data_IF_787918616531
#
_entry.id   IF_787918616531
#
_cell.length_a   1.000
_cell.length_b   1.000
_cell.length_c   1.000
_cell.angle_alpha   90.00
_cell.angle_beta   90.00
_cell.angle_gamma   90.00
#
_symmetry.space_group_name_H-M   'P 1'
#
loop_
_entity.id
_entity.type
_entity.pdbx_description
1 polymer ?
#
# COMPACT_ATOMS: atom_id res chain seq x y z
N UNK A 1 -43.34 21.44 -38.23
CA UNK A 1 -42.28 20.80 -38.01
C UNK A 1 -40.83 20.89 -37.35
N UNK A 2 -41.08 19.91 -35.95
CA UNK A 2 -41.46 18.55 -36.04
C UNK A 2 -40.18 18.03 -35.84
N UNK A 3 -39.58 17.71 -34.93
CA UNK A 3 -39.02 16.64 -34.03
C UNK A 3 -38.28 16.77 -33.07
N UNK A 4 -38.46 15.61 -31.98
CA UNK A 4 -38.29 15.70 -30.58
C UNK A 4 -36.56 15.25 -29.99
N UNK A 5 -36.38 15.55 -29.40
CA UNK A 5 -35.16 15.01 -28.77
C UNK A 5 -35.85 14.60 -27.31
N UNK A 6 -35.90 13.22 -27.28
CA UNK A 6 -35.84 12.33 -25.74
C UNK A 6 -35.15 11.57 -25.30
N UNK A 7 -34.82 11.66 -23.96
CA UNK A 7 -33.62 10.90 -23.26
C UNK A 7 -32.78 11.53 -22.22
N UNK A 8 -33.25 12.12 -20.95
CA UNK A 8 -33.03 12.36 -20.27
C UNK A 8 -33.16 11.29 -19.02
N UNK A 9 -32.59 10.29 -18.83
CA UNK A 9 -31.94 9.53 -17.70
C UNK A 9 -31.73 10.08 -17.02
N UNK A 10 -33.22 9.82 -15.65
CA UNK A 10 -32.98 10.02 -14.51
C UNK A 10 -32.64 9.03 -13.68
N UNK A 11 -30.72 8.64 -13.10
CA UNK A 11 -30.95 7.77 -12.58
C UNK A 11 -31.36 8.15 -10.83
N UNK A 12 -32.52 7.19 -10.70
CA UNK A 12 -33.21 7.41 -9.56
C UNK A 12 -32.42 6.34 -8.84
N UNK A 13 -32.12 7.35 -7.42
CA UNK A 13 -31.28 6.32 -6.42
C UNK A 13 -32.53 5.06 -6.04
N UNK A 14 -32.11 3.63 -6.53
CA UNK A 14 -33.05 3.24 -5.49
C UNK A 14 -32.44 2.42 -4.38
N UNK A 15 -33.81 2.78 -3.22
CA UNK A 15 -33.89 2.34 -2.05
C UNK A 15 -33.80 0.80 -1.86
N UNK A 16 -32.58 0.39 -1.33
CA UNK A 16 -32.52 -0.94 -0.80
C UNK A 16 -33.46 -1.36 0.14
N UNK A 17 -34.63 -1.70 0.32
CA UNK A 17 -35.16 -1.79 1.30
C UNK A 17 -34.79 -3.47 1.45
N UNK A 18 -34.33 -3.90 2.52
CA UNK A 18 -34.82 -5.12 2.79
C UNK A 18 -35.78 -5.99 3.15
N UNK A 19 -35.76 -6.76 2.29
CA UNK A 19 -37.84 -7.34 2.51
C UNK A 19 -36.88 -8.35 3.34
N UNK A 20 -37.67 -8.83 4.41
CA UNK A 20 -37.59 -9.81 5.52
C UNK A 20 -37.78 -11.22 5.11
N UNK A 21 -36.39 -11.77 5.51
CA UNK A 21 -36.61 -13.39 5.13
C UNK A 21 -37.82 -13.70 6.17
N UNK A 22 -38.77 -14.42 4.55
CA UNK A 22 -39.84 -14.87 5.85
C UNK A 22 -39.51 -16.21 6.05
N UNK A 23 -40.30 -16.29 7.58
CA UNK A 23 -39.99 -17.62 7.61
C UNK A 23 -41.01 -18.76 7.09
N UNK A 24 -40.87 -19.74 6.72
CA UNK A 24 -41.42 -20.85 5.99
C UNK A 24 -42.37 -21.49 7.42
N UNK A 25 -43.64 -21.78 6.75
CA UNK A 25 -44.93 -21.81 7.42
C UNK A 25 -45.12 -23.24 7.95
N UNK A 26 -45.59 -23.54 8.89
CA UNK A 26 -45.90 -25.03 9.45
C UNK A 26 -46.62 -26.03 8.53
N UNK A 27 -46.97 -25.22 7.82
CA UNK A 27 -48.12 -26.17 6.34
C UNK A 27 -47.28 -26.10 5.40
N UNK A 28 -46.07 -25.69 5.04
CA UNK A 28 -44.98 -25.70 3.72
C UNK A 28 -44.24 -27.20 4.12
N UNK A 29 -43.70 -27.25 5.47
CA UNK A 29 -43.37 -27.83 6.45
C UNK A 29 -43.68 -29.33 6.03
N UNK A 30 -45.00 -29.59 6.26
CA UNK A 30 -46.12 -30.79 5.71
C UNK A 30 -45.90 -31.59 4.60
N UNK A 31 -45.88 -30.44 3.66
CA UNK A 31 -45.93 -30.79 2.60
C UNK A 31 -44.89 -31.36 1.44
N UNK A 32 -43.97 -30.98 2.20
CA UNK A 32 -42.39 -31.90 2.08
C UNK A 32 -42.43 -33.24 2.88
N UNK A 33 -43.03 -33.24 3.80
CA UNK A 33 -43.20 -34.50 4.65
C UNK A 33 -44.09 -35.60 4.18
N UNK A 34 -44.70 -35.40 3.11
CA UNK A 34 -45.87 -35.94 2.80
C UNK A 34 -45.41 -37.28 1.75
N UNK A 35 -44.28 -36.97 1.20
CA UNK A 35 -43.20 -37.59 -0.16
C UNK A 35 -42.31 -39.07 0.00
N UNK A 36 -42.36 -39.24 1.67
CA UNK A 36 -41.52 -40.23 1.89
C UNK A 36 -42.27 -41.64 2.56
N UNK A 37 -43.63 -42.02 2.00
CA UNK A 37 -43.66 -43.60 2.39
C UNK A 37 -44.13 -44.28 0.97
N UNK A 38 -42.55 -44.71 0.63
CA UNK A 38 -42.68 -45.91 -0.28
C UNK A 38 -41.09 -46.46 -0.79
N UNK A 39 -39.80 -45.57 0.16
CA UNK A 39 -38.67 -46.11 -0.50
C UNK A 39 -38.76 -47.55 0.52
N UNK A 40 -38.22 -48.55 -0.41
CA UNK A 40 -38.17 -50.06 0.43
C UNK A 40 -36.57 -49.57 1.26
N UNK A 41 -37.17 -49.86 2.63
CA UNK A 41 -35.57 -50.25 3.29
C UNK A 41 -34.66 -51.35 2.89
N UNK A 42 -33.92 -50.62 1.21
CA UNK A 42 -33.02 -51.26 1.27
C UNK A 42 -31.49 -51.60 2.48
N UNK A 43 -31.51 -52.26 3.21
CA UNK A 43 -30.30 -52.59 4.49
C UNK A 43 -29.16 -51.68 3.91
N UNK A 44 -28.75 -49.91 4.20
CA UNK A 44 -27.19 -49.99 4.02
C UNK A 44 -26.93 -51.29 4.69
N UNK A 45 -26.59 -52.56 4.44
CA UNK A 45 -25.21 -53.02 4.58
C UNK A 45 -23.82 -51.88 4.60
N UNK A 46 -23.24 -51.59 5.69
CA UNK A 46 -22.30 -51.10 5.56
C UNK A 46 -21.15 -51.63 5.02
N UNK A 47 -20.88 -51.49 3.43
CA UNK A 47 -20.28 -51.61 2.47
C UNK A 47 -18.80 -51.58 3.62
N UNK A 48 -18.04 -52.35 3.93
CA UNK A 48 -16.65 -52.64 4.30
C UNK A 48 -15.80 -52.51 3.44
N UNK A 49 -15.61 -50.97 3.13
CA UNK A 49 -14.82 -50.65 2.02
C UNK A 49 -13.38 -51.61 2.17
N UNK A 50 -13.07 -51.96 0.91
CA UNK A 50 -12.11 -52.68 0.74
C UNK A 50 -10.41 -52.10 0.89
N UNK A 51 -9.72 -52.85 1.09
CA UNK A 51 -8.43 -51.89 1.67
C UNK A 51 -8.10 -51.34 0.51
N UNK A 52 -8.31 -49.85 0.87
CA UNK A 52 -7.54 -48.98 -0.73
C UNK A 52 -6.14 -49.55 -0.91
N UNK A 53 -5.98 -49.96 -2.05
CA UNK A 53 -4.66 -49.73 -2.64
C UNK A 53 -4.12 -48.74 -3.59
N UNK A 54 -5.10 -46.99 -3.14
CA UNK A 54 -4.47 -46.18 -3.11
C UNK A 54 -2.89 -45.32 -2.16
N UNK A 55 -1.97 -45.59 -2.96
CA UNK A 55 -0.37 -45.20 -2.50
C UNK A 55 -0.85 -43.27 -2.04
N UNK A 56 -1.86 -42.79 -2.42
CA UNK A 56 -1.77 -41.58 -2.20
C UNK A 56 -1.55 -40.46 -3.44
N UNK A 57 -1.23 -39.13 -3.58
CA UNK A 57 -0.67 -38.78 -4.85
C UNK A 57 1.07 -38.77 -5.32
N UNK A 58 1.66 -38.68 -4.22
CA UNK A 58 2.99 -39.15 -3.83
C UNK A 58 3.53 -39.16 -2.75
N UNK A 59 2.62 -39.55 -1.40
CA UNK A 59 3.41 -39.68 -0.48
C UNK A 59 4.41 -41.18 -0.27
N UNK A 60 5.37 -40.71 0.18
CA UNK A 60 6.18 -41.77 0.33
C UNK A 60 6.91 -42.08 -0.72
N UNK A 61 6.81 -41.82 -2.30
CA UNK A 61 7.21 -42.05 -3.51
C UNK A 61 8.37 -41.08 -3.61
N UNK A 62 9.85 -41.97 -3.75
CA UNK A 62 10.73 -41.24 -4.42
C UNK A 62 11.28 -41.84 -5.34
N UNK A 63 11.24 -43.34 -5.76
CA UNK A 63 12.06 -43.93 -6.74
C UNK A 63 11.42 -43.84 -7.87
N UNK A 64 12.55 -43.60 -9.23
CA UNK A 64 11.95 -42.92 -10.77
C UNK A 64 11.09 -42.19 -10.64
N UNK A 65 11.57 -41.02 -9.60
CA UNK A 65 11.22 -39.55 -9.90
C UNK A 65 11.61 -38.62 -9.35
N UNK A 66 13.00 -39.29 -9.39
CA UNK A 66 14.29 -38.41 -8.65
C UNK A 66 14.87 -37.37 -9.45
N UNK A 67 14.57 -36.59 -11.14
CA UNK A 67 14.77 -35.95 -11.83
C UNK A 67 13.59 -35.22 -11.78
N UNK A 68 12.55 -35.28 -11.02
CA UNK A 68 10.75 -34.29 -11.05
C UNK A 68 11.23 -33.17 -9.84
N UNK A 69 10.60 -31.78 -10.27
CA UNK A 69 10.71 -30.73 -9.12
C UNK A 69 9.15 -30.42 -9.11
N UNK A 70 8.57 -30.51 -7.99
CA UNK A 70 7.26 -30.68 -7.60
C UNK A 70 6.89 -29.40 -6.85
N UNK A 71 8.11 -28.68 -6.48
CA UNK A 71 8.39 -27.01 -5.21
C UNK A 71 7.45 -26.05 -6.51
N UNK A 72 6.64 -25.69 -6.56
CA UNK A 72 6.53 -24.44 -7.27
C UNK A 72 7.40 -23.08 -6.61
N UNK A 73 7.68 -23.16 -5.31
CA UNK A 73 8.81 -22.23 -5.04
C UNK A 73 10.11 -22.29 -5.86
N UNK A 74 10.57 -23.28 -5.93
CA UNK A 74 11.80 -23.53 -6.76
C UNK A 74 11.53 -22.53 -7.90
N UNK A 75 10.65 -23.49 -8.55
CA UNK A 75 10.43 -23.06 -9.87
C UNK A 75 9.71 -21.34 -10.10
N UNK A 76 9.59 -20.85 -9.16
CA UNK A 76 9.40 -18.98 -9.13
C UNK A 76 10.65 -18.40 -8.72
N UNK A 77 11.19 -19.45 -7.99
CA UNK A 77 12.81 -18.65 -7.64
C UNK A 77 13.57 -18.50 -9.07
N UNK A 78 13.76 -18.94 -9.84
CA UNK A 78 14.34 -19.87 -10.87
C UNK A 78 14.15 -18.97 -12.24
N UNK A 79 12.45 -18.33 -12.35
CA UNK A 79 11.94 -17.95 -12.91
C UNK A 79 12.18 -16.07 -12.52
N UNK A 80 12.48 -16.03 -11.62
CA UNK A 80 13.09 -14.94 -11.15
C UNK A 80 14.47 -14.31 -11.32
N UNK A 81 15.39 -15.43 -11.13
CA UNK A 81 16.82 -15.29 -11.48
C UNK A 81 16.61 -15.40 -13.42
N UNK A 82 15.85 -15.82 -14.28
CA UNK A 82 16.29 -15.72 -15.38
C UNK A 82 15.30 -14.24 -16.21
N UNK A 83 14.28 -13.71 -14.78
CA UNK A 83 13.44 -12.50 -15.15
C UNK A 83 13.99 -11.35 -16.09
N UNK A 84 13.95 -11.16 -17.36
CA UNK A 84 14.67 -10.21 -18.43
C UNK A 84 14.90 -8.79 -17.91
N UNK A 85 14.25 -8.34 -16.84
CA UNK A 85 14.21 -6.91 -16.11
C UNK A 85 14.81 -5.53 -17.18
N UNK A 86 13.76 -5.98 -19.00
CA UNK A 86 13.94 -5.05 -19.61
C UNK A 86 14.71 -3.49 -19.86
N UNK A 87 14.23 -3.46 -18.08
CA UNK A 87 14.77 -1.68 -18.01
C UNK A 87 15.16 -1.72 -16.64
N UNK A 88 15.65 -2.78 -16.56
CA UNK A 88 17.22 -2.73 -15.55
C UNK A 88 18.32 -1.32 -16.00
N UNK A 89 18.50 -0.80 -14.91
CA UNK A 89 19.65 0.49 -15.10
C UNK A 89 20.45 0.34 -15.81
N UNK A 90 21.52 0.87 -16.56
CA UNK A 90 22.54 0.47 -17.84
C UNK A 90 22.63 1.79 -18.44
N UNK A 91 21.96 3.03 -17.65
CA UNK A 91 23.04 4.42 -18.35
C UNK A 91 23.84 4.53 -17.53
N UNK A 92 24.71 5.56 -18.39
CA UNK A 92 26.26 5.76 -18.29
C UNK A 92 26.93 7.61 -18.31
N UNK A 93 25.90 8.36 -18.75
CA UNK A 93 25.67 9.33 -19.11
C UNK A 93 23.77 9.92 -18.11
N UNK A 94 24.19 11.20 -17.80
CA UNK A 94 23.28 11.89 -17.52
C UNK A 94 21.75 11.77 -18.47
N UNK A 95 21.92 12.19 -19.39
CA UNK A 95 21.24 11.96 -20.92
C UNK A 95 20.47 10.74 -20.94
N UNK A 96 21.27 9.54 -20.86
CA UNK A 96 20.82 8.35 -20.84
C UNK A 96 19.69 7.85 -19.52
N UNK A 97 20.52 8.61 -19.18
CA UNK A 97 19.46 8.11 -17.67
C UNK A 97 18.18 8.48 -17.27
N UNK A 98 18.25 10.01 -17.76
CA UNK A 98 16.95 10.47 -17.98
C UNK A 98 15.78 10.15 -18.83
N UNK A 99 16.31 9.84 -19.69
CA UNK A 99 15.63 8.76 -21.22
C UNK A 99 15.00 7.62 -20.33
N UNK A 100 16.30 6.65 -19.83
CA UNK A 100 15.64 5.61 -19.34
C UNK A 100 14.51 5.93 -17.85
N UNK A 101 14.56 6.62 -17.04
CA UNK A 101 13.61 7.24 -16.45
C UNK A 101 12.73 7.58 -16.96
N UNK A 102 12.09 8.26 -17.80
CA UNK A 102 10.93 8.57 -18.62
C UNK A 102 10.69 7.30 -19.54
N UNK A 103 11.16 6.49 -20.20
CA UNK A 103 10.79 5.31 -19.99
C UNK A 103 9.88 4.16 -19.02
N UNK A 104 11.07 3.80 -18.59
CA UNK A 104 10.36 2.94 -16.87
C UNK A 104 9.50 3.79 -16.54
N UNK A 105 9.49 5.03 -15.92
CA UNK A 105 8.30 6.06 -15.37
C UNK A 105 6.85 5.38 -16.22
N UNK A 106 6.97 5.36 -17.37
CA UNK A 106 5.45 5.25 -18.24
C UNK A 106 5.36 3.69 -18.18
N UNK A 107 6.09 2.61 -18.18
CA UNK A 107 5.89 1.28 -17.79
C UNK A 107 5.23 0.95 -16.46
N UNK A 108 5.67 1.92 -15.79
CA UNK A 108 5.43 1.58 -14.24
C UNK A 108 3.82 2.05 -13.83
N UNK A 109 3.84 3.39 -14.30
CA UNK A 109 2.21 3.33 -14.62
C UNK A 109 1.29 2.89 -15.18
N UNK A 110 1.56 2.03 -16.30
CA UNK A 110 1.22 0.96 -16.65
C UNK A 110 1.22 -0.31 -15.79
N UNK A 111 2.38 -0.70 -15.34
CA UNK A 111 2.24 -1.52 -14.55
C UNK A 111 1.02 -1.65 -13.16
N UNK A 112 1.20 -0.62 -12.58
CA UNK A 112 -0.01 -0.37 -11.61
C UNK A 112 -1.27 0.02 -11.78
N UNK A 113 -1.61 -0.77 -13.07
CA UNK A 113 -3.41 -0.35 -13.65
C UNK A 113 -3.21 0.93 -14.08
N UNK A 114 -2.78 1.46 -14.83
CA UNK A 114 -2.66 3.41 -15.27
C UNK A 114 -3.23 3.87 -13.69
N UNK A 115 -2.94 5.32 -14.38
CA UNK A 115 -3.56 6.19 -13.23
C UNK A 115 -4.65 7.26 -13.80
N UNK A 116 -5.88 7.37 -13.19
CA UNK A 116 -7.02 8.07 -13.64
C UNK A 116 -6.61 10.09 -14.16
N UNK A 117 -6.70 9.96 -15.66
CA UNK A 117 -7.02 11.39 -15.91
C UNK A 117 -7.77 12.25 -15.44
N UNK A 118 -8.76 11.57 -14.89
CA UNK A 118 -9.64 13.06 -14.50
C UNK A 118 -9.68 13.14 -12.84
N UNK A 119 -9.65 14.41 -12.43
CA UNK A 119 -9.44 15.08 -11.23
C UNK A 119 -10.71 14.84 -10.56
N UNK A 120 -11.57 14.45 -10.19
CA UNK A 120 -13.02 14.82 -9.58
C UNK A 120 -12.83 16.35 -8.45
N UNK A 121 -13.43 16.89 -8.19
CA UNK A 121 -13.58 17.69 -7.01
C UNK A 121 -13.17 17.33 -5.79
N UNK A 122 -12.19 17.88 -4.78
CA UNK A 122 -11.63 17.34 -3.89
C UNK A 122 -12.81 17.54 -2.71
N UNK A 123 -13.61 18.49 -2.46
CA UNK A 123 -14.97 18.48 -1.49
C UNK A 123 -14.31 18.32 -0.37
N UNK A 124 -13.26 18.89 0.20
CA UNK A 124 -12.69 19.03 1.47
C UNK A 124 -13.94 19.47 2.25
N UNK A 125 -13.41 18.72 3.67
CA UNK A 125 -14.58 18.84 4.91
C UNK A 125 -13.84 18.51 6.25
N UNK A 126 -13.78 19.73 7.02
CA UNK A 126 -12.67 19.72 8.13
C UNK A 126 -13.64 19.13 9.36
N UNK A 127 -13.59 18.02 9.70
CA UNK A 127 -14.84 17.36 10.37
C UNK A 127 -14.27 17.83 12.30
N UNK A 128 -13.01 17.47 12.60
CA UNK A 128 -13.22 17.83 14.02
C UNK A 128 -11.25 18.93 14.07
N UNK A 129 -10.82 19.86 14.94
CA UNK A 129 -9.73 20.41 15.11
C UNK A 129 -9.74 20.57 16.61
N UNK A 130 -8.25 19.67 16.60
CA UNK A 130 -7.88 19.99 18.47
C UNK A 130 -6.58 20.64 18.54
N UNK A 131 -6.41 20.99 19.99
CA UNK A 131 -4.76 22.23 19.86
C UNK A 131 -4.31 20.80 21.00
N UNK A 132 -3.13 20.79 20.47
CA UNK A 132 -1.95 20.73 21.37
C UNK A 132 -0.55 21.76 21.65
N UNK A 133 0.15 21.52 22.42
CA UNK A 133 1.05 22.48 22.77
C UNK A 133 2.41 22.89 22.04
N UNK A 134 2.68 22.12 20.94
CA UNK A 134 2.75 21.76 19.96
C UNK A 134 2.78 22.43 18.44
N UNK A 135 1.24 21.60 17.91
CA UNK A 135 0.77 22.15 16.81
C UNK A 135 -0.94 21.61 17.19
N UNK A 136 -1.70 22.23 15.85
CA UNK A 136 -3.25 21.87 15.72
C UNK A 136 -2.91 20.26 14.90
N UNK A 137 -3.83 19.49 15.35
CA UNK A 137 -4.62 18.94 14.64
C UNK A 137 -5.73 18.68 13.74
N UNK A 138 -6.19 18.98 12.39
CA UNK A 138 -7.41 18.67 11.94
C UNK A 138 -7.67 17.20 11.76
N UNK A 139 -8.85 16.84 11.83
CA UNK A 139 -9.08 15.79 10.63
C UNK A 139 -10.30 15.91 9.80
N UNK A 140 -9.65 15.98 8.69
CA UNK A 140 -10.13 15.87 7.12
C UNK A 140 -10.39 14.93 6.06
N UNK A 141 -11.61 15.01 5.49
CA UNK A 141 -12.05 13.94 4.34
C UNK A 141 -12.07 15.06 2.97
N UNK A 142 -11.27 14.18 2.42
CA UNK A 142 -11.52 14.75 0.91
C UNK A 142 -11.63 13.31 0.07
N UNK A 143 -12.17 13.90 -1.17
CA UNK A 143 -12.21 12.65 -2.07
C UNK A 143 -11.06 12.67 -3.33
N UNK A 144 -10.65 11.35 -3.43
CA UNK A 144 -9.65 11.35 -4.59
C UNK A 144 -10.12 10.62 -5.83
N UNK A 145 -11.33 10.16 -5.55
CA UNK A 145 -12.29 9.37 -7.14
C UNK A 145 -13.55 9.32 -6.50
N UNK A 146 -14.66 9.01 -7.77
CA UNK A 146 -15.88 9.19 -7.75
C UNK A 146 -16.15 7.61 -6.37
N UNK A 147 -16.91 8.19 -5.91
CA UNK A 147 -17.30 7.45 -4.78
C UNK A 147 -16.36 6.91 -3.64
N UNK A 148 -15.19 7.26 -3.69
CA UNK A 148 -14.31 7.10 -2.74
C UNK A 148 -13.62 8.45 -2.18
N UNK A 149 -13.04 8.43 -0.74
CA UNK A 149 -13.00 9.30 -0.18
C UNK A 149 -11.51 8.91 0.77
N UNK A 150 -10.83 9.61 1.15
CA UNK A 150 -9.32 9.53 2.02
C UNK A 150 -9.61 10.23 2.88
N UNK A 151 -9.22 9.54 4.54
CA UNK A 151 -9.56 10.03 5.99
C UNK A 151 -7.98 10.78 5.90
N UNK A 152 -7.89 11.62 6.63
CA UNK A 152 -6.23 12.70 6.93
C UNK A 152 -6.33 13.47 8.17
N UNK A 153 -5.45 13.02 8.53
CA UNK A 153 -5.21 14.21 9.42
C UNK A 153 -4.16 15.31 9.24
N UNK A 154 -4.48 16.70 9.70
CA UNK A 154 -3.36 17.41 9.43
C UNK A 154 -3.02 18.08 10.70
N UNK A 155 -1.17 17.89 10.90
CA UNK A 155 -0.85 18.60 11.70
C UNK A 155 0.59 19.87 11.37
N UNK A 156 -0.52 20.72 12.07
CA UNK A 156 0.30 22.17 11.39
C UNK A 156 0.81 22.39 12.81
N UNK A 157 2.41 22.34 12.69
CA UNK A 157 3.12 23.26 14.40
C UNK A 157 2.86 24.23 14.32
N UNK A 158 2.47 24.69 15.62
CA UNK A 158 2.67 26.37 16.06
C UNK A 158 3.87 27.37 15.80
N UNK A 159 4.79 27.02 15.54
CA UNK A 159 6.24 27.79 15.18
C UNK A 159 6.28 27.37 13.81
N UNK A 160 5.54 26.74 12.61
CA UNK A 160 6.24 26.44 11.65
C UNK A 160 5.92 27.95 10.92
N UNK A 161 7.15 27.92 9.49
CA UNK A 161 7.19 29.24 8.75
C UNK A 161 6.00 29.04 8.02
N UNK A 162 4.92 30.07 7.67
CA UNK A 162 3.48 29.58 6.54
C UNK A 162 4.57 30.55 5.52
N UNK A 163 3.99 29.98 4.26
CA UNK A 163 3.49 28.76 4.00
C UNK A 163 4.28 27.41 4.32
N UNK A 164 4.10 26.21 5.08
CA UNK A 164 4.95 25.47 5.48
C UNK A 164 5.28 24.64 4.86
N UNK A 165 6.33 23.90 5.25
CA UNK A 165 6.99 22.43 4.19
C UNK A 165 5.81 21.54 5.11
N UNK A 166 5.84 20.61 4.06
CA UNK A 166 5.05 19.55 4.19
C UNK A 166 5.08 17.51 4.00
N UNK A 167 5.13 17.28 5.20
CA UNK A 167 5.45 15.73 4.76
C UNK A 167 4.27 15.19 4.69
N UNK A 168 3.51 14.21 3.33
CA UNK A 168 2.42 13.35 3.30
C UNK A 168 3.18 11.79 3.99
N UNK A 169 2.40 11.74 5.13
CA UNK A 169 2.92 10.75 6.40
C UNK A 169 1.88 9.32 6.05
N UNK A 170 2.35 8.50 5.81
CA UNK A 170 1.71 7.07 5.40
C UNK A 170 2.11 6.04 6.37
N UNK A 171 0.89 5.45 6.92
CA UNK A 171 1.56 4.32 7.96
C UNK A 171 1.58 3.26 7.28
N UNK A 172 2.34 1.95 8.14
CA UNK A 172 2.19 0.74 7.70
C UNK A 172 0.87 -0.06 7.94
N UNK A 173 0.75 -1.83 8.00
CA UNK A 173 -0.02 -2.08 8.39
C UNK A 173 -0.02 -1.76 9.94
N UNK A 174 -1.72 -2.04 9.94
CA UNK A 174 -1.60 -1.42 11.66
C UNK A 174 -3.33 -1.29 12.25
N UNK A 175 -3.42 0.00 12.72
CA UNK A 175 -5.12 0.54 12.84
C UNK A 175 -5.60 1.07 11.90
N UNK A 176 -4.22 1.76 11.32
CA UNK A 176 -4.41 2.93 10.21
C UNK A 176 -3.88 4.33 10.82
N UNK A 177 -4.72 5.32 10.06
CA UNK A 177 -3.57 6.77 10.30
C UNK A 177 -3.69 6.83 12.16
N UNK A 178 -4.58 6.20 12.92
CA UNK A 178 -4.30 6.56 13.71
C UNK A 178 -3.05 6.31 14.85
N UNK A 179 -2.49 4.96 14.46
CA UNK A 179 -1.35 4.58 14.63
C UNK A 179 0.13 5.95 14.84
N UNK A 180 -0.09 7.10 14.30
CA UNK A 180 0.94 7.80 13.76
C UNK A 180 1.03 9.44 14.25
N UNK A 181 -0.34 9.39 14.64
CA UNK A 181 -1.02 10.69 14.72
C UNK A 181 -1.24 10.98 16.33
N UNK A 182 -0.80 9.75 17.28
CA UNK A 182 -1.15 10.15 19.02
C UNK A 182 -2.58 9.74 18.82
N UNK A 183 -3.17 8.59 18.38
CA UNK A 183 -4.22 8.36 19.12
C UNK A 183 -4.55 6.84 19.45
N UNK A 184 -4.82 6.50 20.54
CA UNK A 184 -5.14 5.20 21.42
C UNK A 184 -6.03 4.28 21.17
N UNK A 185 -5.79 3.24 21.13
CA UNK A 185 -7.04 2.19 20.45
C UNK A 185 -9.12 2.30 21.43
N UNK A 186 -8.59 2.95 22.43
CA UNK A 186 -9.95 4.01 22.70
C UNK A 186 -10.35 5.36 22.49
N UNK A 187 -9.31 5.27 21.24
CA UNK A 187 -9.60 7.27 20.43
C UNK A 187 -9.50 8.44 21.45
N UNK A 188 -8.51 7.98 22.14
CA UNK A 188 -8.12 8.85 23.39
C UNK A 188 -7.04 8.99 22.86
N UNK A 189 -6.40 10.75 23.10
CA UNK A 189 -5.23 11.61 22.44
C UNK A 189 -4.01 10.81 23.50
N UNK A 190 -2.85 10.51 22.86
CA UNK A 190 -1.61 9.69 23.40
C UNK A 190 -0.72 10.71 22.57
N UNK A 191 0.65 10.35 23.62
CA UNK A 191 2.19 11.32 23.22
C UNK A 191 3.40 10.67 23.55
N UNK A 192 3.61 9.33 24.08
CA UNK A 192 3.96 8.43 24.79
C UNK A 192 4.86 7.40 23.28
N UNK A 193 4.37 7.85 22.00
CA UNK A 193 4.64 7.63 21.04
C UNK A 193 4.65 5.84 20.58
N UNK A 194 3.89 5.13 21.37
CA UNK A 194 4.32 3.31 21.49
C UNK A 194 4.00 2.72 19.72
N UNK A 195 4.29 1.43 19.57
CA UNK A 195 3.91 1.06 18.71
C UNK A 195 5.33 0.88 17.80
N UNK A 196 5.35 0.23 16.72
CA UNK A 196 6.45 0.45 15.73
C UNK A 196 6.42 1.44 14.70
N UNK A 197 5.56 1.69 14.47
CA UNK A 197 5.36 3.40 14.26
C UNK A 197 5.89 4.68 14.77
N UNK A 198 5.82 4.23 16.12
CA UNK A 198 5.99 5.54 17.15
C UNK A 198 5.66 7.62 16.39
N UNK A 199 4.67 7.19 16.50
CA UNK A 199 3.69 8.22 16.28
C UNK A 199 4.54 8.97 15.17
N UNK A 200 5.01 9.03 14.10
CA UNK A 200 6.31 10.04 13.09
C UNK A 200 5.64 11.09 12.76
N UNK A 201 4.16 11.20 12.77
CA UNK A 201 3.73 12.37 12.16
C UNK A 201 3.55 13.20 13.23
N UNK A 202 3.51 13.40 14.37
CA UNK A 202 3.73 14.19 15.31
C UNK A 202 5.18 14.38 15.05
N UNK A 203 6.35 13.25 15.42
CA UNK A 203 7.99 13.56 15.40
C UNK A 203 8.28 14.20 14.13
N UNK A 204 7.44 14.39 12.76
CA UNK A 204 7.68 15.84 12.01
C UNK A 204 7.06 16.86 12.03
N UNK A 205 6.25 17.05 13.10
CA UNK A 205 5.16 18.40 13.65
C UNK A 205 6.40 18.76 14.18
N UNK A 206 6.47 17.95 15.38
CA UNK A 206 7.91 18.44 16.40
C UNK A 206 9.03 18.93 15.74
N UNK A 207 9.44 18.46 14.81
CA UNK A 207 10.87 18.82 13.83
C UNK A 207 10.44 19.87 12.75
N UNK A 208 9.18 20.32 13.14
CA UNK A 208 8.53 22.26 12.51
C UNK A 208 8.01 21.95 11.18
N UNK A 209 7.91 20.83 10.53
CA UNK A 209 7.26 20.51 9.21
C UNK A 209 5.60 19.82 9.35
N UNK A 210 5.09 20.47 8.53
CA UNK A 210 3.41 19.99 8.16
C UNK A 210 3.21 18.82 8.49
N UNK A 211 3.08 17.65 9.04
CA UNK A 211 1.83 16.31 8.88
C UNK A 211 0.91 16.04 8.38
N UNK A 212 0.98 15.83 6.89
CA UNK A 212 -0.44 15.29 6.54
C UNK A 212 -0.45 13.85 6.77
N UNK A 213 -1.18 13.56 7.33
CA UNK A 213 -1.10 11.97 7.91
C UNK A 213 -2.47 11.15 6.88
N UNK A 214 -2.53 10.62 5.82
CA UNK A 214 -3.50 9.90 5.50
C UNK A 214 -3.91 8.27 5.81
N UNK A 215 -5.00 8.28 5.44
CA UNK A 215 -5.53 6.43 6.01
C UNK A 215 -5.35 5.67 4.53
N UNK A 216 -4.41 4.63 4.70
CA UNK A 216 -4.54 4.07 3.33
C UNK A 216 -5.49 3.39 2.64
N UNK A 217 -5.70 3.10 1.26
CA UNK A 217 -7.02 2.08 1.37
C UNK A 217 -6.82 0.53 1.62
N UNK A 218 -8.03 0.04 2.44
CA UNK A 218 -7.62 -1.34 3.02
C UNK A 218 -7.32 -1.14 4.41
N UNK A 219 -6.87 -0.10 5.41
CA UNK A 219 -6.36 -0.15 6.09
C UNK A 219 -7.67 1.14 6.94
N UNK A 220 -7.27 0.75 8.59
CA UNK A 220 -7.98 1.88 9.32
C UNK A 220 -9.94 1.64 9.19
N UNK A 221 -10.06 3.25 8.58
CA UNK A 221 -11.27 3.09 8.59
C UNK A 221 -11.58 2.68 6.89
N UNK A 222 -10.79 2.67 6.23
CA UNK A 222 -10.95 2.28 4.76
C UNK A 222 -10.89 0.48 4.71
N UNK A 223 -11.41 -0.35 6.03
CA UNK A 223 -11.08 -1.72 5.83
C UNK A 223 -12.71 -2.01 5.16
N UNK A 224 -13.17 -2.83 4.86
CA UNK A 224 -14.29 -3.98 4.44
C UNK A 224 -15.28 -4.22 5.54
N UNK A 225 -16.06 -3.65 5.81
CA UNK A 225 -16.90 -4.29 7.18
C UNK A 225 -16.31 -5.84 7.72
N UNK A 226 -16.74 -7.10 6.70
CA UNK A 226 -16.32 -7.73 7.20
C UNK A 226 -15.24 -8.38 7.73
N UNK A 227 -13.97 -7.61 7.20
CA UNK A 227 -12.66 -7.79 7.68
C UNK A 227 -12.08 -7.17 8.89
N UNK A 228 -12.73 -5.94 9.08
CA UNK A 228 -12.57 -4.90 10.19
C UNK A 228 -12.90 -5.32 11.43
N UNK A 229 -13.81 -6.41 11.12
CA UNK A 229 -14.67 -7.03 12.51
C UNK A 229 -13.98 -8.60 12.73
N UNK A 230 -12.91 -8.76 12.16
CA UNK A 230 -12.24 -9.95 12.20
C UNK A 230 -10.37 -9.27 13.49
N UNK A 231 -10.44 -8.39 13.46
CA UNK A 231 -9.45 -7.73 14.39
C UNK A 231 -8.03 -7.24 13.56
N UNK A 232 -7.10 -6.61 13.92
CA UNK A 232 -6.13 -6.32 13.40
C UNK A 232 -5.19 -7.29 12.98
N UNK A 233 -4.99 -8.37 13.77
CA UNK A 233 -3.95 -9.56 13.09
C UNK A 233 -4.96 -10.25 11.93
N UNK A 234 -5.54 -9.63 11.23
CA UNK A 234 -6.08 -10.63 9.59
C UNK A 234 -5.23 -9.27 8.76
N UNK A 235 -4.93 -9.69 7.47
CA UNK A 235 -4.63 -9.22 6.36
C UNK A 235 -5.97 -8.82 5.49
N UNK A 236 -6.30 -7.57 6.25
CA UNK A 236 -7.40 -6.74 5.33
C UNK A 236 -7.65 -6.35 4.48
N UNK A 237 -6.44 -6.36 3.70
CA UNK A 237 -6.36 -5.54 1.95
C UNK A 237 -6.69 -7.00 1.10
N UNK A 238 -6.41 -8.25 1.77
CA UNK A 238 -6.79 -9.19 0.67
C UNK A 238 -8.08 -8.80 -0.37
N UNK A 239 -9.02 -9.09 -0.02
CA UNK A 239 -10.04 -8.85 -0.86
C UNK A 239 -9.93 -7.68 -1.87
N UNK A 240 -9.54 -6.25 -1.74
CA UNK A 240 -9.48 -5.47 -2.13
C UNK A 240 -8.15 -5.60 -3.08
N UNK A 241 -7.44 -5.85 -2.79
CA UNK A 241 -6.50 -6.15 -3.48
C UNK A 241 -6.51 -6.85 -4.81
N UNK A 242 -7.21 -8.57 -4.09
CA UNK A 242 -7.58 -9.46 -5.41
C UNK A 242 -8.04 -8.50 -6.53
N UNK A 243 -9.48 -7.90 -5.34
CA UNK A 243 -10.14 -6.86 -6.19
C UNK A 243 -9.65 -5.97 -7.51
N UNK A 244 -8.60 -5.60 -6.85
CA UNK A 244 -8.28 -4.61 -8.40
C UNK A 244 -7.30 -5.63 -9.10
N UNK A 245 -7.06 -6.74 -8.65
CA UNK A 245 -6.20 -7.81 -9.83
C UNK A 245 -6.56 -8.05 -10.85
N UNK A 246 -8.04 -8.16 -10.45
CA UNK A 246 -9.31 -8.41 -11.32
C UNK A 246 -9.34 -7.91 -12.39
N UNK A 247 -9.13 -6.61 -11.89
CA UNK A 247 -9.67 -5.39 -13.06
C UNK A 247 -8.57 -4.65 -13.70
N UNK A 248 -7.26 -5.91 -14.03
CA UNK A 248 -5.63 -4.89 -13.89
C UNK A 248 -5.38 -4.07 -13.16
N UNK A 249 -5.67 -3.54 -12.63
CA UNK A 249 -4.80 -2.74 -11.14
C UNK A 249 -4.24 -3.23 -10.12
N UNK A 250 -3.78 -2.49 -9.65
CA UNK A 250 -3.24 -2.87 -8.39
C UNK A 250 -3.09 -1.77 -7.09
N UNK A 251 -3.41 -2.61 -5.92
CA UNK A 251 -3.63 -1.53 -4.40
C UNK A 251 -2.56 -0.45 -4.42
N UNK A 252 -1.63 -0.75 -4.99
CA UNK A 252 0.22 0.20 -5.12
C UNK A 252 -0.67 1.30 -6.01
N UNK A 253 -1.23 0.99 -7.04
CA UNK A 253 -1.71 2.30 -7.90
C UNK A 253 -2.97 2.72 -7.82
N UNK A 254 -3.53 2.44 -6.74
CA UNK A 254 -4.47 3.05 -6.00
C UNK A 254 -4.13 3.75 -4.75
N UNK A 255 -3.27 3.70 -4.21
CA UNK A 255 -2.64 4.14 -3.18
C UNK A 255 -1.55 5.64 -3.18
N UNK A 256 -0.91 5.41 -4.84
CA UNK A 256 -0.34 6.29 -5.52
C UNK A 256 -1.03 7.30 -5.85
N UNK A 257 -2.44 7.29 -6.51
CA UNK A 257 -3.65 7.96 -6.80
C UNK A 257 -3.99 8.63 -5.37
N UNK A 258 -4.08 7.80 -4.66
CA UNK A 258 -4.25 8.74 -3.28
C UNK A 258 -3.64 10.22 -2.89
N UNK A 259 -2.50 9.43 -2.80
CA UNK A 259 -0.95 10.48 -2.50
C UNK A 259 -1.32 11.64 -3.37
N UNK A 260 -1.61 11.37 -5.09
CA UNK A 260 -1.13 12.42 -5.53
C UNK A 260 -2.67 13.41 -5.49
N UNK A 261 -3.41 12.46 -5.21
CA UNK A 261 -4.72 14.06 -4.83
C UNK A 261 -4.36 14.24 -3.51
N UNK A 262 -3.83 13.60 -2.27
CA UNK A 262 -3.21 14.72 -1.34
C UNK A 262 -2.45 15.83 -2.02
N UNK A 263 -1.42 15.46 -2.73
CA UNK A 263 -0.62 16.73 -2.86
C UNK A 263 -1.83 17.93 -3.64
N UNK A 264 -2.92 17.71 -4.31
CA UNK A 264 -4.00 18.33 -4.82
C UNK A 264 -4.61 19.43 -4.07
N UNK A 265 -4.79 18.49 -2.42
CA UNK A 265 -5.57 19.14 -1.38
C UNK A 265 -4.66 20.23 -1.02
N UNK A 266 -3.17 19.60 -0.26
CA UNK A 266 -2.46 20.60 -0.20
C UNK A 266 -2.17 22.12 -1.07
N UNK A 267 -2.23 21.77 -2.62
CA UNK A 267 -2.27 22.71 -3.15
C UNK A 267 -3.54 23.91 -3.31
N UNK A 268 -4.70 23.32 -1.75
CA UNK A 268 -6.20 24.50 -1.71
C UNK A 268 -5.43 24.91 -0.60
N UNK A 269 -4.52 24.77 0.42
CA UNK A 269 -4.26 24.72 1.56
C UNK A 269 -3.46 25.92 1.39
N UNK A 270 -3.82 27.02 1.92
CA UNK A 270 -2.62 28.58 1.69
C UNK A 270 -1.62 28.84 2.94
N UNK A 271 -2.02 27.86 3.60
CA UNK A 271 -1.03 27.67 4.73
C UNK A 271 -0.28 26.55 4.82
N UNK A 272 0.08 25.77 3.53
CA UNK A 272 1.35 24.51 2.98
C UNK A 272 1.49 24.99 2.15
N UNK A 273 2.58 24.89 1.57
CA UNK A 273 3.83 25.50 0.64
C UNK A 273 3.50 24.10 -0.50
N UNK A 274 2.81 24.48 -1.43
CA UNK A 274 3.18 23.19 -2.33
C UNK A 274 4.22 22.26 -3.06
N UNK A 275 5.28 23.43 -3.23
CA UNK A 275 6.44 23.65 -3.55
C UNK A 275 7.72 22.53 -2.75
N UNK A 276 7.36 22.95 -1.15
CA UNK A 276 8.08 21.85 -0.64
C UNK A 276 7.64 20.80 0.35
N UNK A 277 6.88 20.19 -0.65
CA UNK A 277 6.18 18.57 -0.37
C UNK A 277 6.99 17.31 0.06
N UNK A 278 7.16 16.53 0.89
CA UNK A 278 8.14 15.40 0.83
C UNK A 278 6.79 14.17 0.88
N UNK A 279 7.49 12.74 1.11
CA UNK A 279 6.26 12.10 1.03
C UNK A 279 7.18 10.86 2.21
N UNK A 280 6.96 10.31 3.10
CA UNK A 280 7.18 9.07 4.17
C UNK A 280 6.78 8.22 4.40
N UNK A 281 6.82 7.05 4.82
CA UNK A 281 6.07 5.54 5.48
C UNK A 281 6.97 4.53 5.85
N UNK A 282 6.39 3.48 6.50
CA UNK A 282 6.80 2.67 7.24
C UNK A 282 6.60 1.40 5.95
N UNK A 283 7.00 0.38 6.16
CA UNK A 283 6.18 -0.88 5.67
C UNK A 283 5.52 -0.83 4.32
N UNK A 284 4.20 -0.92 4.45
CA UNK A 284 2.71 -0.78 3.12
C UNK A 284 3.09 0.56 3.29
N UNK A 285 3.13 1.60 4.01
CA UNK A 285 4.06 3.14 4.02
C UNK A 285 5.14 3.24 2.92
N UNK A 286 5.94 2.53 3.45
CA UNK A 286 6.76 2.79 2.69
C UNK A 286 7.08 2.17 1.06
N UNK A 287 6.28 1.33 0.84
CA UNK A 287 5.42 0.65 -0.45
C UNK A 287 5.08 2.07 -1.44
N UNK A 288 4.10 3.24 -0.50
CA UNK A 288 3.58 4.08 -1.04
C UNK A 288 4.37 4.70 -1.30
N UNK A 289 5.49 5.04 -0.10
CA UNK A 289 6.26 6.69 -0.52
C UNK A 289 7.21 6.19 -1.54
N UNK A 290 7.23 4.57 -1.76
CA UNK A 290 8.54 4.77 -3.19
C UNK A 290 7.82 4.70 -4.58
N UNK A 291 6.85 4.04 -4.30
CA UNK A 291 5.95 4.15 -5.70
C UNK A 291 5.04 5.70 -5.96
N UNK A 292 5.10 6.31 -4.93
CA UNK A 292 4.15 7.32 -5.17
C UNK A 292 5.43 8.81 -5.48
N UNK A 293 6.76 8.28 -4.72
CA UNK A 293 8.05 9.19 -5.35
C UNK A 293 8.62 9.17 -6.49
N UNK A 294 8.12 8.12 -7.01
CA UNK A 294 8.78 7.22 -8.36
C UNK A 294 7.68 8.29 -9.67
N UNK A 295 6.43 7.83 -9.06
CA UNK A 295 5.46 8.49 -10.09
C UNK A 295 5.34 9.93 -9.97
N UNK A 296 5.40 10.77 -8.99
CA UNK A 296 4.81 12.11 -8.87
C UNK A 296 5.98 12.91 -8.60
N UNK A 297 6.64 13.85 -9.70
CA UNK A 297 7.64 14.16 -9.24
C UNK A 297 7.34 15.81 -8.44
N UNK A 298 5.96 16.23 -8.20
CA UNK A 298 5.83 17.01 -7.01
C UNK A 298 6.56 16.65 -6.04
N UNK A 299 6.35 15.33 -5.64
CA UNK A 299 7.01 15.01 -4.56
C UNK A 299 8.92 15.55 -4.46
N UNK A 300 9.30 16.62 -3.59
CA UNK A 300 10.43 16.68 -3.53
C UNK A 300 11.65 16.22 -2.82
N UNK A 301 11.06 15.21 -1.57
CA UNK A 301 11.81 14.24 -0.76
C UNK A 301 11.40 12.91 -0.25
N UNK A 302 12.06 12.04 0.07
CA UNK A 302 11.24 10.54 0.59
C UNK A 302 12.18 10.26 1.64
N UNK A 303 11.60 9.99 2.55
CA UNK A 303 11.90 8.58 3.20
C UNK A 303 11.08 7.40 3.14
N UNK A 304 11.65 6.12 2.92
CA UNK A 304 11.38 4.65 2.27
C UNK A 304 12.17 3.89 3.71
N UNK A 305 11.11 3.56 4.44
CA UNK A 305 11.28 3.11 6.08
C UNK A 305 11.07 1.57 5.67
N UNK A 306 11.81 0.26 6.63
CA UNK A 306 11.60 -0.65 6.37
C UNK A 306 10.51 -1.32 4.70
N UNK A 307 10.88 -0.98 3.77
CA UNK A 307 10.61 -1.15 2.51
C UNK A 307 11.64 -1.58 1.57
N UNK A 308 12.75 -0.79 1.22
CA UNK A 308 13.63 -0.73 0.18
C UNK A 308 14.28 -2.24 -0.13
N UNK A 309 14.04 -2.97 -1.04
CA UNK A 309 14.69 -4.08 -0.58
C UNK A 309 14.78 -5.13 -2.37
N UNK A 310 14.82 -6.26 -2.49
CA UNK A 310 14.09 -6.83 -3.94
C UNK A 310 13.35 -7.58 -3.61
N UNK A 311 12.41 -7.75 -4.58
CA UNK A 311 11.16 -8.15 -4.68
C UNK A 311 11.30 -9.62 -4.79
N UNK A 312 12.29 -10.41 -5.02
CA UNK A 312 12.97 -12.20 -3.95
C UNK A 312 12.67 -11.91 -2.42
N UNK A 313 13.49 -11.00 -2.02
CA UNK A 313 14.17 -11.41 -0.77
C UNK A 313 13.16 -10.70 0.28
N UNK A 314 12.08 -10.24 -0.09
CA UNK A 314 10.76 -9.30 0.37
C UNK A 314 9.83 -10.16 -0.01
N UNK A 315 8.88 -9.60 -0.75
CA UNK A 315 7.55 -9.70 -1.27
C UNK A 315 7.25 -10.92 -1.49
N UNK A 316 8.39 -11.89 -2.32
CA UNK A 316 8.62 -13.17 -3.03
C UNK A 316 8.84 -14.56 -2.09
N UNK A 317 9.78 -14.11 -0.53
CA UNK A 317 10.08 -14.84 0.13
C UNK A 317 9.75 -15.43 1.13
N UNK A 318 8.41 -14.66 1.44
CA UNK A 318 6.69 -14.94 2.69
C UNK A 318 5.77 -14.61 2.06
N UNK A 319 4.40 -15.41 2.92
CA UNK A 319 3.37 -15.37 2.56
C UNK A 319 3.15 -14.15 3.01
N UNK A 320 3.59 -12.78 1.97
CA UNK A 320 3.10 -11.58 2.05
C UNK A 320 1.78 -11.06 1.95
N UNK A 321 1.40 -9.92 1.94
CA UNK A 321 0.49 -9.20 1.70
C UNK A 321 -0.11 -8.68 0.44
N UNK A 322 -1.25 -9.62 -0.53
CA UNK A 322 -0.81 -9.34 -1.81
C UNK A 322 -1.66 -7.62 -2.62
N UNK A 323 -1.11 -6.81 -1.52
CA UNK A 323 -1.48 -5.69 -1.86
C UNK A 323 -0.30 -4.92 -1.79
N UNK A 324 1.28 -5.70 -1.84
CA UNK A 324 2.43 -5.33 -2.38
C UNK A 324 2.78 -6.04 -4.15
N UNK A 325 2.04 -6.64 -4.54
CA UNK A 325 2.30 -7.58 -5.40
C UNK A 325 2.17 -6.38 -7.09
N UNK A 326 2.99 -5.99 -8.09
CA UNK A 326 3.02 -5.83 -8.95
C UNK A 326 2.91 -6.38 -10.21
N UNK A 327 1.99 -7.28 -10.87
CA UNK A 327 2.11 -8.49 -11.73
C UNK A 327 2.58 -7.84 -12.98
N UNK A 328 4.15 -8.90 -13.15
CA UNK A 328 4.73 -8.80 -14.37
C UNK A 328 5.95 -7.81 -14.23
N UNK A 329 6.16 -6.96 -12.90
CA UNK A 329 6.72 -5.76 -13.01
C UNK A 329 8.12 -6.15 -12.88
N UNK A 330 8.94 -7.60 -12.79
CA UNK A 330 10.15 -8.81 -12.94
C UNK A 330 10.51 -8.39 -14.44
N UNK A 331 9.71 -8.49 -15.76
CA UNK A 331 9.93 -8.46 -16.83
C UNK A 331 10.38 -7.16 -17.43
N UNK A 332 10.39 -6.45 -16.85
CA UNK A 332 11.04 -4.83 -16.68
C UNK A 332 12.18 -4.24 -15.51
N UNK A 333 12.04 -4.39 -14.59
CA UNK A 333 12.41 -4.07 -13.65
C UNK A 333 12.30 -4.55 -11.75
N UNK A 334 14.09 -4.47 -11.29
CA UNK A 334 13.88 -4.74 -9.93
C UNK A 334 13.18 -3.56 -8.78
N UNK A 335 13.18 -3.24 -7.75
CA UNK A 335 12.61 -2.69 -6.86
C UNK A 335 13.53 -1.59 -6.22
N UNK A 336 14.72 -1.70 -7.03
CA UNK A 336 15.78 -0.87 -6.92
C UNK A 336 15.80 0.22 -8.15
N UNK A 337 15.26 -0.46 -9.22
CA UNK A 337 15.23 0.26 -10.58
C UNK A 337 14.33 1.40 -10.15
N UNK A 338 12.54 1.10 -9.58
CA UNK A 338 11.98 1.57 -9.59
C UNK A 338 12.69 2.80 -7.86
N UNK A 339 13.72 2.39 -6.88
CA UNK A 339 14.13 3.74 -5.93
C UNK A 339 15.03 4.47 -7.25
N UNK A 340 15.44 3.93 -7.99
CA UNK A 340 16.41 5.00 -9.03
C UNK A 340 15.92 6.32 -10.40
N UNK A 341 14.67 5.87 -10.42
CA UNK A 341 13.32 7.13 -10.62
C UNK A 341 13.15 8.00 -9.74
N UNK A 342 13.74 8.30 -8.56
CA UNK A 342 13.48 9.44 -7.64
C UNK A 342 14.88 10.22 -8.03
N UNK A 343 16.14 9.40 -8.00
CA UNK A 343 17.20 10.52 -9.05
C UNK A 343 16.96 11.95 -9.44
N UNK A 344 17.44 13.19 -9.52
CA UNK A 344 17.98 13.41 -8.37
C UNK A 344 17.86 13.89 -7.23
N UNK A 345 16.71 13.73 -6.83
CA UNK A 345 15.88 14.00 -5.78
C UNK A 345 16.16 13.45 -4.29
N UNK A 346 16.04 13.95 -3.21
CA UNK A 346 16.17 12.98 -1.86
C UNK A 346 15.77 12.02 -1.29
N UNK A 347 16.45 11.34 -1.20
CA UNK A 347 15.64 9.65 -0.68
C UNK A 347 16.47 9.49 0.71
N UNK A 348 16.07 9.12 1.75
CA UNK A 348 15.87 8.43 2.88
C UNK A 348 15.73 7.02 2.79
N UNK A 349 16.31 5.88 3.16
CA UNK A 349 16.14 4.35 3.42
C UNK A 349 16.48 4.25 5.00
N UNK A 350 15.69 3.27 5.73
CA UNK A 350 16.27 3.13 6.87
C UNK A 350 15.73 1.65 7.10
N UNK A 351 16.45 0.66 7.74
CA UNK A 351 16.03 -0.85 7.82
C UNK A 351 16.62 -1.10 9.16
N UNK A 352 15.42 -1.70 9.88
CA UNK A 352 15.94 -2.81 10.99
C UNK A 352 17.03 -3.87 10.73
N UNK A 353 17.98 -4.10 11.88
CA UNK A 353 19.15 -5.65 11.21
C UNK A 353 18.34 -6.61 11.63
N UNK A 354 16.92 -7.08 12.38
CA UNK A 354 16.24 -7.94 12.38
C UNK A 354 15.13 -7.95 11.56
N UNK A 355 14.44 -7.34 10.73
CA UNK A 355 13.77 -6.75 9.99
C UNK A 355 13.36 -8.45 9.25
N UNK A 356 13.08 -9.40 9.88
CA UNK A 356 11.93 -10.49 9.07
C UNK A 356 11.01 -10.35 8.05
N UNK A 357 10.65 -9.11 7.87
CA UNK A 357 10.21 -9.23 6.45
C UNK A 357 10.83 -8.66 5.26
N UNK A 358 11.90 -7.26 5.66
CA UNK A 358 12.54 -6.56 4.81
C UNK A 358 14.14 -6.94 5.23
N UNK A 359 14.61 -8.23 4.79
CA UNK A 359 15.76 -8.95 5.40
C UNK A 359 16.90 -7.76 4.84
N UNK A 360 17.86 -7.44 5.96
CA UNK A 360 18.73 -6.13 6.09
C UNK A 360 19.91 -6.77 4.52
N UNK A 361 20.08 -7.65 4.41
CA UNK A 361 21.21 -7.73 3.42
C UNK A 361 20.59 -6.83 1.72
N UNK A 362 19.32 -7.84 1.76
CA UNK A 362 18.61 -7.18 0.31
C UNK A 362 18.38 -5.94 0.34
N UNK A 363 18.21 -4.85 1.58
CA UNK A 363 18.00 -3.60 1.62
C UNK A 363 19.25 -2.94 1.77
N UNK A 364 20.52 -3.29 1.69
CA UNK A 364 21.81 -3.12 1.30
C UNK A 364 21.92 -3.23 0.18
N UNK A 365 21.57 -4.55 -0.24
CA UNK A 365 22.17 -5.00 -1.85
C UNK A 365 20.94 -3.33 -2.83
N UNK A 366 20.52 -3.34 -2.63
CA UNK A 366 19.30 -2.65 -3.19
C UNK A 366 19.74 -1.15 -3.42
N UNK A 367 20.20 -0.81 -1.46
CA UNK A 367 20.67 0.55 -1.49
C UNK A 367 21.66 1.08 -2.45
N UNK A 368 22.78 -0.02 -2.38
CA UNK A 368 24.07 -0.10 -3.24
C UNK A 368 23.61 0.26 -5.07
N UNK A 369 22.16 -0.44 -5.13
CA UNK A 369 22.34 -0.31 -6.87
C UNK A 369 21.31 1.29 -6.63
N UNK A 370 20.82 1.90 -6.10
CA UNK A 370 20.04 3.22 -6.09
C UNK A 370 21.07 3.71 -6.25
N UNK A 371 22.12 3.79 -4.98
CA UNK A 371 23.23 4.48 -4.96
C UNK A 371 24.42 5.26 -6.29
N UNK A 372 24.49 3.59 -6.74
CA UNK A 372 24.59 3.70 -8.13
C UNK A 372 24.35 4.74 -9.62
N UNK A 373 22.54 4.73 -9.21
CA UNK A 373 22.29 5.37 -10.00
C UNK A 373 22.34 6.78 -10.18
N UNK A 374 22.66 7.43 -8.64
CA UNK A 374 22.64 8.68 -8.21
C UNK A 374 23.78 9.24 -8.72
N UNK A 375 24.51 8.45 -8.89
CA UNK A 375 26.17 8.76 -8.94
C UNK A 375 26.32 9.08 -10.14
N UNK A 376 25.35 8.58 -11.23
CA UNK A 376 25.38 9.14 -13.00
C UNK A 376 24.57 10.31 -13.10
N UNK A 377 23.47 10.82 -12.06
CA UNK A 377 23.40 11.63 -11.64
C UNK A 377 23.88 13.19 -11.17
N UNK A 378 25.45 12.60 -10.68
CA UNK A 378 25.83 13.45 -9.67
C UNK A 378 25.63 14.07 -8.39
N UNK A 379 24.62 12.87 -7.75
CA UNK A 379 23.98 13.40 -6.63
C UNK A 379 23.80 12.54 -5.37
N UNK A 380 25.59 12.13 -5.20
CA UNK A 380 25.54 11.06 -4.56
C UNK A 380 24.99 11.30 -3.22
N UNK A 381 25.50 12.68 -2.85
CA UNK A 381 24.70 13.22 -1.49
C UNK A 381 23.40 13.64 -1.08
N UNK A 382 22.67 13.08 -1.88
CA UNK A 382 20.87 13.53 -1.84
C UNK A 382 20.50 11.77 -1.77
N UNK A 383 21.41 11.28 -1.48
CA UNK A 383 20.66 9.59 -1.20
C UNK A 383 21.88 8.78 0.22
N UNK A 384 21.02 8.77 1.44
CA UNK A 384 21.55 8.16 2.50
C UNK A 384 20.70 7.09 2.89
N UNK A 385 21.52 6.07 3.60
CA UNK A 385 20.99 4.72 4.41
C UNK A 385 21.15 4.80 6.48
N UNK A 386 20.40 4.49 6.49
CA UNK A 386 20.67 4.01 8.07
C UNK A 386 20.14 2.50 8.38
N UNK A 387 21.08 1.46 9.22
CA UNK A 387 20.62 0.70 9.64
C UNK A 387 20.63 0.66 10.94
N UNK A 388 19.56 -0.01 11.81
CA UNK A 388 19.52 0.12 12.86
C UNK A 388 19.58 -0.98 13.86
N UNK A 389 19.85 -1.46 15.09
CA UNK A 389 19.58 -2.45 15.38
C UNK A 389 18.39 -2.78 16.39
N UNK A 390 18.06 -3.03 15.33
CA UNK A 390 16.28 -3.47 15.37
C UNK A 390 15.17 -4.24 14.80
N UNK A 391 13.90 -4.97 15.24
CA UNK A 391 13.02 -5.45 14.10
C UNK A 391 12.48 -4.23 13.11
N UNK A 392 11.31 -4.43 12.91
CA UNK A 392 10.34 -4.06 11.84
C UNK A 392 10.00 -2.85 12.31
N UNK A 393 10.32 -1.37 12.30
CA UNK A 393 9.95 -0.35 13.09
C UNK A 393 10.39 0.99 12.60
N UNK A 394 9.69 1.90 12.72
CA UNK A 394 9.98 3.34 12.20
C UNK A 394 11.33 3.84 13.18
N UNK A 395 12.29 4.12 12.62
CA UNK A 395 13.54 4.47 13.45
C UNK A 395 13.43 6.41 13.57
N UNK A 396 13.56 6.93 12.22
CA UNK A 396 13.66 8.21 12.22
C UNK A 396 14.49 9.44 12.35
N UNK A 397 15.86 8.72 13.20
CA UNK A 397 16.67 9.31 13.69
C UNK A 397 17.73 10.05 13.07
N UNK A 398 17.97 9.63 12.28
CA UNK A 398 18.93 10.82 10.84
C UNK A 398 17.71 11.04 9.82
N UNK A 399 16.93 9.85 9.42
CA UNK A 399 15.60 10.28 8.31
C UNK A 399 14.99 11.29 8.63
N UNK A 400 14.28 11.80 10.04
CA UNK A 400 13.74 13.02 9.97
C UNK A 400 14.18 14.55 10.09
N UNK A 401 15.60 14.55 10.57
CA UNK A 401 16.82 15.73 9.76
C UNK A 401 16.91 16.07 8.50
N UNK A 402 16.98 14.57 8.07
CA UNK A 402 17.06 14.84 6.73
C UNK A 402 16.05 15.00 5.75
N UNK A 403 14.59 15.03 5.95
CA UNK A 403 14.22 15.63 5.63
C UNK A 403 13.46 17.24 5.52
N UNK A 404 13.84 17.23 6.91
CA UNK A 404 13.69 19.19 7.27
C UNK A 404 14.63 19.65 6.54
N UNK A 405 16.52 18.97 6.68
CA UNK A 405 17.41 19.78 5.76
C UNK A 405 16.81 20.52 3.66
N UNK A 406 16.22 19.28 3.51
CA UNK A 406 15.52 19.17 2.00
C UNK A 406 14.46 20.08 2.09
N UNK A 407 13.86 20.62 2.95
CA UNK A 407 12.53 21.18 2.89
C UNK A 407 12.84 22.42 3.65
N UNK A 408 14.17 22.80 3.95
CA UNK A 408 14.98 23.73 4.18
C UNK A 408 13.86 24.44 5.67
N UNK A 409 13.71 23.57 6.96
CA UNK A 409 13.00 23.59 8.03
C UNK A 409 13.76 23.65 9.08
#
# INVERSE_FOLDING_TARGET
MGVEISGSRHYTAGTWRSEPVSTLSRRELVQWAGGLAAAHVVGLDAQTSAPSDYIGPLTGVTKGIEDRQFDPVVYTRDLYAAAPRRLRFRARTRGEAEEWQKTLRTKLTELVGDLPTERPPLRPITLETRTFPGYTREKVVFDSRPGVSVLAYLLLPVKARPPAAVMICVPGHGRGVDDIVGIDEQGSDRTDKPGYAHDFAIQVAEAGMAALAIEPMGFGCRRDPINARKGLDRKACEPVAGGALLVGQTMIGWRVWDVMRTLDYIATRSELDQSRVGCMGISGGGTVTLFSTALDQRIRVALVSGYLNTFRDSIGSLAHCIDNYVPGILNWAEMHDVGGLIAPRPLFVESGERDNIFPIRASIESFNEVQKIYSVFGAQDQVEQEVFPDEHLFWGKRGIPFLARHLNV
#
